data_IF_534296106617
#
_entry.id   IF_534296106617
#
_cell.length_a   1.000
_cell.length_b   1.000
_cell.length_c   1.000
_cell.angle_alpha   90.00
_cell.angle_beta   90.00
_cell.angle_gamma   90.00
#
_symmetry.space_group_name_H-M   'P 1'
#
loop_
_entity.id
_entity.type
_entity.pdbx_description
1 polymer ?
#
# COMPACT_ATOMS: atom_id res chain seq x y z
N UNK A 1 -1.62 -5.38 15.33
CA UNK A 1 -0.74 -4.61 13.98
C UNK A 1 -0.91 -3.13 14.37
N UNK A 2 0.26 -2.31 14.50
CA UNK A 2 0.23 -1.08 13.73
C UNK A 2 0.77 -0.86 12.53
N UNK A 3 -0.51 -0.15 11.87
CA UNK A 3 -0.52 0.23 10.45
C UNK A 3 0.77 0.89 9.86
N UNK A 4 1.83 0.67 9.16
CA UNK A 4 2.78 1.51 9.19
C UNK A 4 2.95 1.46 7.49
N UNK A 5 2.58 3.01 7.19
CA UNK A 5 2.15 3.80 6.23
C UNK A 5 3.21 4.01 4.67
N UNK A 6 4.94 3.81 5.62
CA UNK A 6 5.88 3.62 5.12
C UNK A 6 5.75 2.07 4.34
N UNK A 7 5.85 1.25 5.26
CA UNK A 7 5.61 -0.13 4.59
C UNK A 7 4.48 -0.18 3.50
N UNK A 8 3.88 0.18 3.65
CA UNK A 8 2.57 0.34 2.66
C UNK A 8 2.70 0.57 1.63
N UNK A 9 3.15 2.14 1.45
CA UNK A 9 3.69 2.61 0.66
C UNK A 9 4.92 1.93 -0.40
N UNK A 10 6.13 1.51 0.47
CA UNK A 10 6.83 0.71 0.11
C UNK A 10 6.06 -0.60 -0.69
N UNK A 11 5.87 -1.53 -0.35
CA UNK A 11 4.96 -2.73 -0.67
C UNK A 11 4.51 -2.41 -2.36
N UNK A 12 3.62 -1.33 -2.40
CA UNK A 12 2.66 -0.61 -3.21
C UNK A 12 4.11 -0.14 -4.75
N UNK A 13 4.89 0.35 -4.27
CA UNK A 13 6.09 0.63 -5.15
C UNK A 13 6.55 -0.67 -5.49
N UNK A 14 6.80 -1.53 -4.81
CA UNK A 14 7.80 -2.82 -5.23
C UNK A 14 6.48 -3.33 -6.20
N UNK A 15 5.28 -3.62 -5.48
CA UNK A 15 4.55 -4.39 -6.35
C UNK A 15 4.24 -3.84 -8.03
N UNK A 16 4.54 -2.62 -7.97
CA UNK A 16 4.26 -1.58 -9.26
C UNK A 16 5.07 -2.41 -10.27
N UNK A 17 6.82 -1.80 -10.00
CA UNK A 17 7.48 -2.75 -10.66
C UNK A 17 8.16 -4.24 -10.54
N UNK A 18 7.31 -5.18 -10.11
CA UNK A 18 7.87 -6.22 -10.35
C UNK A 18 6.36 -7.20 -10.77
N UNK A 19 5.27 -6.60 -10.68
CA UNK A 19 3.64 -7.22 -10.66
C UNK A 19 3.15 -6.56 -11.89
N UNK A 20 2.69 -7.77 -12.95
CA UNK A 20 2.02 -7.39 -14.02
C UNK A 20 0.89 -7.89 -14.03
N UNK A 21 0.64 -9.06 -13.48
CA UNK A 21 -0.32 -10.00 -13.54
C UNK A 21 0.01 -11.15 -13.97
N UNK A 22 1.31 -11.88 -14.43
CA UNK A 22 1.62 -12.95 -15.53
C UNK A 22 2.05 -13.95 -14.22
N UNK A 23 1.91 -13.38 -12.67
CA UNK A 23 2.94 -14.68 -12.13
C UNK A 23 2.35 -14.22 -10.61
N UNK A 24 2.48 -15.14 -9.36
CA UNK A 24 1.73 -14.48 -8.41
C UNK A 24 2.52 -15.20 -7.32
N UNK A 25 2.76 -13.55 -6.53
CA UNK A 25 4.16 -13.18 -5.64
C UNK A 25 3.39 -13.17 -4.18
N UNK A 26 4.44 -13.92 -3.18
CA UNK A 26 4.02 -13.84 -1.52
C UNK A 26 4.68 -13.13 -0.99
N UNK A 27 4.84 -12.86 0.48
CA UNK A 27 5.70 -12.25 1.53
C UNK A 27 7.24 -12.47 1.21
N UNK A 28 7.16 -13.62 0.88
CA UNK A 28 8.26 -13.86 0.85
C UNK A 28 9.64 -13.85 -0.08
N UNK A 29 9.07 -13.24 -1.09
CA UNK A 29 9.49 -13.15 -2.44
C UNK A 29 9.51 -11.52 -2.36
N UNK A 30 8.84 -10.61 -1.34
CA UNK A 30 9.48 -9.26 -1.32
C UNK A 30 10.16 -8.81 -0.11
N UNK A 31 11.22 -8.15 -0.90
CA UNK A 31 12.54 -7.66 -0.43
C UNK A 31 12.83 -6.33 0.06
N UNK A 32 12.19 -5.64 1.54
CA UNK A 32 12.07 -4.30 1.28
C UNK A 32 13.03 -4.27 2.79
N UNK A 33 13.95 -3.69 2.80
CA UNK A 33 15.21 -3.34 4.17
C UNK A 33 14.27 -3.06 5.44
N UNK A 34 14.54 -3.24 6.41
CA UNK A 34 13.95 -2.89 7.70
C UNK A 34 12.77 -3.91 7.80
N UNK A 35 12.23 -4.58 7.00
CA UNK A 35 10.96 -5.49 7.42
C UNK A 35 11.27 -6.41 7.11
N UNK A 36 10.59 -7.78 8.06
CA UNK A 36 10.58 -9.08 7.93
C UNK A 36 9.52 -9.27 7.01
N UNK A 37 9.92 -10.42 6.58
CA UNK A 37 7.99 -11.05 6.17
C UNK A 37 7.43 -11.24 6.36
N UNK A 38 7.13 -11.73 8.21
CA UNK A 38 5.99 -11.38 8.75
C UNK A 38 4.97 -10.10 8.76
N UNK A 39 5.68 -8.88 8.97
CA UNK A 39 5.27 -7.60 8.78
C UNK A 39 4.75 -7.32 7.63
N UNK A 40 5.55 -7.66 6.21
CA UNK A 40 5.34 -7.65 4.46
C UNK A 40 4.06 -8.48 4.94
N UNK A 41 3.57 -9.52 5.13
CA UNK A 41 2.27 -10.69 5.13
C UNK A 41 1.07 -9.87 5.34
N UNK A 42 1.39 -9.42 6.82
CA UNK A 42 0.41 -8.74 7.48
C UNK A 42 -0.45 -6.81 6.98
N UNK A 43 0.83 -6.60 6.03
CA UNK A 43 0.25 -5.26 5.13
C UNK A 43 0.05 -5.77 3.97
N UNK A 44 0.55 -6.72 3.31
CA UNK A 44 -0.36 -7.54 2.21
C UNK A 44 -1.85 -7.83 2.36
N UNK A 45 -1.68 -8.66 3.41
CA UNK A 45 -3.91 -8.61 4.05
C UNK A 45 -4.42 -7.11 4.55
N UNK A 46 -3.96 -6.22 5.10
CA UNK A 46 -4.62 -5.51 5.27
C UNK A 46 -4.78 -4.64 3.39
N UNK A 47 -4.31 -4.99 2.58
CA UNK A 47 -3.62 -4.28 0.94
C UNK A 47 -4.81 -4.91 0.52
N UNK A 48 -4.95 -6.59 0.14
CA UNK A 48 -5.97 -7.12 -0.28
C UNK A 48 -7.38 -6.94 0.56
N UNK A 49 -7.67 -6.76 2.05
CA UNK A 49 -8.98 -6.42 2.58
C UNK A 49 -9.74 -5.53 1.89
N UNK A 50 -8.54 -4.63 1.70
CA UNK A 50 -9.18 -3.06 1.15
C UNK A 50 -9.44 -2.64 -0.14
N UNK A 51 -9.06 -3.99 -0.90
CA UNK A 51 -8.90 -3.91 -2.60
C UNK A 51 -7.94 -3.50 -3.32
N UNK A 52 -6.39 -3.34 -2.85
CA UNK A 52 -5.47 -2.53 -3.73
C UNK A 52 -4.66 -3.56 -3.81
N UNK A 53 -4.76 -4.78 -3.75
CA UNK A 53 -4.43 -5.81 -4.29
C UNK A 53 -5.62 -6.82 -5.64
N UNK A 54 -4.84 -7.21 -6.09
CA UNK A 54 -5.80 -8.56 -6.97
C UNK A 54 -5.11 -10.11 -7.28
N UNK A 55 -5.67 -11.19 -6.70
CA UNK A 55 -4.74 -12.25 -7.27
C UNK A 55 -5.75 -12.82 -9.00
N UNK A 56 -4.98 -12.63 -9.70
CA UNK A 56 -6.07 -12.87 -11.01
C UNK A 56 -5.81 -14.71 -11.01
N UNK A 57 -5.52 -15.93 -10.66
CA UNK A 57 -5.10 -16.59 -10.33
C UNK A 57 -5.92 -17.31 -9.53
N UNK A 58 -7.30 -16.88 -8.35
CA UNK A 58 -8.25 -17.16 -7.43
C UNK A 58 -7.74 -18.42 -6.43
N UNK A 59 -6.88 -17.93 -6.04
CA UNK A 59 -5.73 -18.92 -5.18
C UNK A 59 -6.80 -18.54 -3.95
N UNK A 60 -7.74 -18.86 -3.34
CA UNK A 60 -8.26 -18.66 -2.14
C UNK A 60 -7.72 -18.89 -1.31
N UNK A 61 -6.71 -17.46 -0.41
CA UNK A 61 -6.26 -17.73 1.10
C UNK A 61 -6.99 -17.29 2.29
N UNK A 62 -8.19 -17.85 2.20
CA UNK A 62 -9.03 -17.43 3.46
C UNK A 62 -8.44 -17.83 4.31
N UNK A 63 -7.91 -19.27 4.45
CA UNK A 63 -7.29 -19.82 5.18
C UNK A 63 -5.56 -19.67 5.79
N UNK A 64 -4.99 -19.51 4.39
CA UNK A 64 -3.41 -19.36 4.53
C UNK A 64 -2.92 -18.74 4.96
N UNK A 65 -1.44 -18.87 5.88
CA UNK A 65 -0.90 -17.96 6.38
C UNK A 65 -0.29 -16.50 5.56
N UNK A 66 -0.13 -16.88 4.17
CA UNK A 66 0.38 -16.02 3.33
C UNK A 66 -0.39 -15.51 2.36
N UNK A 67 -0.10 -14.17 2.30
CA UNK A 67 -1.40 -13.68 0.87
C UNK A 67 -0.48 -13.64 -0.17
N UNK A 68 -1.46 -13.85 -1.46
CA UNK A 68 -0.78 -14.17 -2.64
C UNK A 68 -1.71 -13.21 -3.33
N UNK A 69 -0.33 -12.36 -4.57
CA UNK A 69 -1.57 -11.23 -5.43
C UNK A 69 -0.47 -11.52 -6.84
N UNK A 70 -0.98 -10.94 -7.42
CA UNK A 70 -0.24 -11.08 -9.21
C UNK A 70 -0.28 -9.68 -9.50
N UNK A 71 -0.90 -8.44 -8.88
CA UNK A 71 -0.73 -7.11 -9.83
C UNK A 71 -1.13 -5.87 -8.40
N UNK A 72 -1.47 -5.09 -8.82
CA UNK A 72 -2.02 -4.12 -8.20
C UNK A 72 -3.81 -3.86 -8.82
N UNK A 73 -4.44 -3.34 -7.72
CA UNK A 73 -5.49 -2.99 -8.61
C UNK A 73 -6.13 -1.04 -9.09
N UNK A 74 -6.75 -0.91 -9.78
CA UNK A 74 -6.98 0.65 -9.98
C UNK A 74 -6.97 1.08 -8.92
N UNK A 75 -7.38 0.90 -7.56
CA UNK A 75 -7.76 1.63 -6.47
C UNK A 75 -6.06 1.66 -5.91
N UNK A 76 -5.52 0.39 -6.11
CA UNK A 76 -4.01 0.47 -5.31
C UNK A 76 -3.33 1.46 -6.27
N UNK A 77 -3.07 1.45 -7.48
CA UNK A 77 -2.27 2.61 -8.58
C UNK A 77 -2.78 4.07 -8.20
N UNK A 78 -4.15 4.32 -7.91
CA UNK A 78 -4.40 5.56 -7.55
C UNK A 78 -3.98 6.01 -5.95
N UNK A 79 -3.91 5.19 -5.41
CA UNK A 79 -3.26 5.29 -3.87
C UNK A 79 -2.28 5.60 -4.59
N UNK A 80 -1.22 5.20 -4.69
CA UNK A 80 0.12 5.40 -4.76
C UNK A 80 0.89 6.05 -5.85
N UNK A 81 -0.14 6.75 -7.26
CA UNK A 81 -0.02 7.42 -7.93
C UNK A 81 0.25 9.57 -6.55
N UNK A 82 -1.38 9.07 -5.15
CA UNK A 82 -1.38 10.53 -5.02
C UNK A 82 -0.08 10.27 -3.87
N UNK A 83 0.65 8.83 -3.25
CA UNK A 83 1.81 9.03 -2.38
C UNK A 83 2.88 9.03 -3.07
N UNK A 84 2.92 8.71 -3.98
CA UNK A 84 4.16 8.35 -4.47
C UNK A 84 5.69 9.67 -4.79
N UNK A 85 5.14 11.35 -4.58
CA UNK A 85 6.51 11.85 -4.31
C UNK A 85 6.29 12.05 -2.96
N UNK A 86 8.43 11.91 -2.68
CA UNK A 86 8.44 12.16 -1.74
C UNK A 86 8.30 13.17 -0.88
N UNK A 87 8.24 14.63 -1.71
CA UNK A 87 7.90 15.96 -1.11
C UNK A 87 6.42 15.86 -0.06
N UNK A 88 5.43 15.14 -1.37
CA UNK A 88 4.20 15.24 -1.03
C UNK A 88 3.61 14.31 0.07
N UNK A 89 4.58 12.97 -0.20
CA UNK A 89 4.34 12.03 1.22
C UNK A 89 5.23 12.75 2.46
N UNK A 90 6.09 13.44 2.96
CA UNK A 90 6.72 13.80 3.52
C UNK A 90 5.47 14.74 4.16
N UNK A 91 5.09 15.59 3.54
CA UNK A 91 3.87 16.41 4.20
C UNK A 91 2.48 15.76 4.66
N UNK A 92 2.01 14.58 3.94
CA UNK A 92 1.04 13.44 4.31
C UNK A 92 1.31 12.98 5.53
N UNK A 93 2.70 12.68 6.08
CA UNK A 93 3.16 11.97 6.95
C UNK A 93 3.14 12.82 8.30
N UNK A 94 3.36 14.17 8.15
CA UNK A 94 3.25 15.32 9.27
C UNK A 94 2.61 15.42 9.50
N UNK A 95 1.20 15.29 8.63
CA UNK A 95 -0.26 16.34 9.07
C UNK A 95 -0.82 14.60 9.63
N UNK A 96 -0.64 13.07 9.25
CA UNK A 96 -0.73 11.56 9.92
C UNK A 96 -0.48 11.69 11.34
N UNK A 97 0.90 11.97 11.42
CA UNK A 97 1.32 12.42 12.79
C UNK A 97 0.71 12.77 13.83
N UNK A 98 0.01 14.25 13.77
CA UNK A 98 -1.22 15.20 14.11
C UNK A 98 -2.12 14.59 14.69
N UNK A 99 -2.74 13.34 13.94
CA UNK A 99 -3.58 12.73 14.24
C UNK A 99 -3.86 11.31 15.25
N UNK A 100 -4.60 11.38 15.64
CA UNK A 100 -4.57 10.47 16.99
C UNK A 100 -5.70 9.62 16.94
N UNK A 101 -6.15 9.62 15.95
CA UNK A 101 -7.68 8.84 15.48
C UNK A 101 -7.40 7.55 14.62
N UNK A 102 -7.86 5.99 14.59
CA UNK A 102 -7.64 5.59 13.21
C UNK A 102 -7.57 5.71 12.16
N UNK A 103 -6.40 5.74 11.22
CA UNK A 103 -6.69 5.99 10.23
C UNK A 103 -6.95 5.08 9.07
N UNK A 104 -7.55 5.27 8.23
CA UNK A 104 -8.25 4.44 7.11
C UNK A 104 -7.34 4.84 5.75
N UNK A 105 -6.69 3.89 4.72
CA UNK A 105 -6.05 3.96 3.21
C UNK A 105 -6.51 5.47 2.79
N UNK A 106 -8.30 5.09 2.93
CA UNK A 106 -8.82 6.06 1.82
C UNK A 106 -8.32 7.56 2.70
N UNK A 107 -8.56 7.96 3.65
CA UNK A 107 -8.15 9.12 4.45
C UNK A 107 -6.94 9.41 4.61
N UNK A 108 -6.09 8.72 3.99
CA UNK A 108 -4.82 8.98 3.59
C UNK A 108 -4.48 9.22 2.10
N UNK A 109 -5.22 9.16 1.03
CA UNK A 109 -5.24 8.95 -0.06
C UNK A 109 -5.67 10.54 -0.10
N UNK A 110 -6.92 11.24 0.62
CA UNK A 110 -7.38 12.52 0.92
C UNK A 110 -6.78 13.16 0.88
N UNK A 111 -6.10 12.86 1.76
CA UNK A 111 -5.08 14.02 2.29
C UNK A 111 -3.99 14.11 1.51
N UNK A 112 -3.65 13.32 1.36
CA UNK A 112 -2.13 13.56 0.12
C UNK A 112 -2.86 14.47 -1.16
N UNK A 113 -3.72 14.03 -1.97
CA UNK A 113 -4.75 14.84 -2.62
C UNK A 113 -5.15 16.15 -2.55
N UNK A 114 -5.46 16.21 -1.24
CA UNK A 114 -5.73 17.39 -0.64
C UNK A 114 -4.41 18.31 -0.67
N UNK A 115 -3.05 17.98 -0.47
CA UNK A 115 -1.83 18.35 -0.51
C UNK A 115 -1.42 18.62 -1.83
N UNK A 116 -2.00 17.56 -3.03
CA UNK A 116 -1.23 17.94 -4.39
C UNK A 116 -2.16 19.17 -5.18
N UNK A 117 -3.83 19.48 -4.28
CA UNK A 117 -4.28 20.53 -5.13
C UNK A 117 -3.88 21.71 -4.50
N UNK A 118 -3.69 21.45 -3.25
CA UNK A 118 -2.83 22.84 -2.20
C UNK A 118 -1.40 23.05 -3.23
N UNK A 119 -0.31 22.43 -3.57
CA UNK A 119 0.80 22.51 -4.39
C UNK A 119 0.37 23.20 -5.85
N UNK A 120 -0.59 22.49 -6.08
CA UNK A 120 -0.80 23.27 -7.46
C UNK A 120 -1.98 24.88 -7.61
N UNK A 121 -2.31 25.52 -6.57
CA UNK A 121 -2.98 26.61 -6.90
C UNK A 121 -4.53 26.12 -6.20
N UNK A 122 -4.64 25.11 -6.48
CA UNK A 122 -6.72 24.82 -6.38
C UNK A 122 -6.52 25.09 -4.81
#
# INVERSE_FOLDING_TARGET
MQCDWDLIRSILLWAEHHCDGSYIVSADMIILSGYTPSEINGHLKLLENSGFLINDYGTNSKQACHIYFSRLTRQGQHYLNAVRNDMIWRRTKSVLALISLPLTLSLVQDLAVAIIKSSLGF
#
